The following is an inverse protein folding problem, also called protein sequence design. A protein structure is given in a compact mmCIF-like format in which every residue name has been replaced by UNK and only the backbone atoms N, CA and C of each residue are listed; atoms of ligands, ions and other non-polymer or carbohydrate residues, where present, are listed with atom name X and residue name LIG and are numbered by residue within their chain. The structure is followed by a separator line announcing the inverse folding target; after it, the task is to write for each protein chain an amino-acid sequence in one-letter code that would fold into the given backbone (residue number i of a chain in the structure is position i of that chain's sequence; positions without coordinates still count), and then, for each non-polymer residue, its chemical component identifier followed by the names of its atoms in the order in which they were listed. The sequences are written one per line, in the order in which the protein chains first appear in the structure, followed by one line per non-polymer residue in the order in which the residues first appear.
data_IF_266156077087
#
_entry.id   IF_266156077087
#
_cell.length_a   1.000
_cell.length_b   1.000
_cell.length_c   1.000
_cell.angle_alpha   90.00
_cell.angle_beta   90.00
_cell.angle_gamma   90.00
#
_symmetry.space_group_name_H-M   'P 1'
#
loop_
_entity.id
_entity.type
_entity.pdbx_description
1 polymer ?
#
# COMPACT_ATOMS: atom_id res chain seq x y z
N UNK A 1 59.26 21.21 -17.82
CA UNK A 1 58.43 22.07 -18.13
C UNK A 1 59.24 23.21 -19.01
N UNK A 2 58.57 23.63 -20.40
CA UNK A 2 59.98 24.31 -20.84
C UNK A 2 59.06 25.45 -20.18
N UNK A 3 60.28 26.79 -20.63
CA UNK A 3 60.09 27.77 -19.45
C UNK A 3 59.08 28.92 -20.56
N UNK A 4 58.90 28.63 -22.01
CA UNK A 4 58.10 29.45 -22.97
C UNK A 4 56.38 29.56 -22.27
N UNK A 5 56.19 28.74 -21.28
CA UNK A 5 54.43 28.05 -20.49
C UNK A 5 54.18 29.17 -19.67
N UNK A 6 55.06 29.72 -18.29
CA UNK A 6 54.24 31.24 -18.27
C UNK A 6 53.25 31.77 -19.08
N UNK A 7 52.65 32.32 -17.92
CA UNK A 7 51.19 32.84 -18.65
C UNK A 7 51.88 34.32 -19.66
N UNK A 8 51.82 34.03 -20.62
CA UNK A 8 52.43 35.08 -21.76
C UNK A 8 51.69 36.81 -21.28
N UNK A 9 53.18 37.33 -21.38
CA UNK A 9 53.11 38.73 -21.21
C UNK A 9 52.07 39.26 -21.75
N UNK A 10 51.01 40.06 -21.04
CA UNK A 10 49.76 41.12 -21.39
C UNK A 10 50.31 41.83 -22.45
N UNK A 11 51.17 42.38 -22.74
CA UNK A 11 52.05 42.96 -24.16
C UNK A 11 52.14 41.97 -25.03
N UNK A 12 52.58 40.52 -24.84
CA UNK A 12 52.98 39.70 -26.19
C UNK A 12 51.33 39.01 -26.74
N UNK A 13 50.38 38.90 -25.12
CA UNK A 13 48.65 38.69 -25.71
C UNK A 13 47.87 40.00 -26.71
N UNK A 14 48.93 40.97 -26.73
CA UNK A 14 47.84 42.17 -27.48
C UNK A 14 48.37 42.20 -28.60
N UNK A 15 49.72 41.93 -28.81
CA UNK A 15 50.50 42.12 -29.86
C UNK A 15 50.12 40.73 -30.97
N UNK A 16 49.25 39.53 -29.71
CA UNK A 16 49.32 38.68 -31.34
C UNK A 16 47.75 38.45 -31.70
N UNK A 17 47.24 39.06 -30.52
CA UNK A 17 45.25 39.81 -30.86
C UNK A 17 45.75 40.87 -31.83
N UNK A 18 46.27 41.68 -31.76
CA UNK A 18 47.10 42.63 -33.01
C UNK A 18 47.30 42.30 -34.57
N UNK A 19 47.66 41.25 -34.59
CA UNK A 19 47.91 39.67 -35.85
C UNK A 19 47.22 39.17 -36.08
N UNK A 20 45.97 38.85 -35.24
CA UNK A 20 45.28 38.43 -35.99
C UNK A 20 43.93 39.12 -36.70
N UNK A 21 44.16 40.55 -36.06
CA UNK A 21 43.39 41.03 -36.54
C UNK A 21 43.35 42.37 -37.86
N UNK A 22 44.91 41.63 -38.44
CA UNK A 22 45.39 42.03 -39.60
C UNK A 22 44.85 41.33 -41.02
N UNK A 23 43.85 40.13 -40.03
CA UNK A 23 43.15 39.17 -41.89
C UNK A 23 41.71 40.55 -42.14
N UNK A 24 41.80 39.97 -42.70
CA UNK A 24 40.40 40.78 -43.99
C UNK A 24 39.12 40.34 -43.10
N UNK A 25 38.95 38.87 -43.24
CA UNK A 25 37.67 38.72 -42.46
C UNK A 25 37.96 39.01 -40.73
N UNK A 26 38.65 39.32 -40.40
CA UNK A 26 38.68 39.30 -38.81
C UNK A 26 38.26 40.91 -38.26
N UNK A 27 38.89 41.90 -38.96
CA UNK A 27 39.09 43.13 -38.75
C UNK A 27 38.12 44.10 -38.32
N UNK A 28 36.64 43.32 -38.24
CA UNK A 28 35.54 43.78 -37.23
C UNK A 28 34.72 42.81 -36.39
N UNK A 29 35.28 42.19 -36.37
CA UNK A 29 34.78 40.61 -35.41
C UNK A 29 35.37 40.82 -33.79
N UNK A 30 36.57 41.05 -33.94
CA UNK A 30 37.15 40.43 -32.80
C UNK A 30 37.54 42.33 -31.51
N UNK A 31 37.41 42.04 -29.93
CA UNK A 31 37.44 42.77 -29.07
C UNK A 31 38.28 42.88 -28.35
N UNK A 32 38.40 41.58 -27.81
CA UNK A 32 38.72 40.57 -27.05
C UNK A 32 39.31 39.09 -27.52
N UNK A 33 40.38 38.77 -26.55
CA UNK A 33 40.92 37.00 -26.69
C UNK A 33 39.83 36.06 -26.73
N UNK A 34 38.43 36.39 -25.84
CA UNK A 34 37.51 35.57 -25.53
C UNK A 34 36.89 35.33 -26.73
N UNK A 35 36.97 36.82 -27.89
CA UNK A 35 35.96 36.25 -29.02
C UNK A 35 36.46 35.82 -29.59
N UNK A 36 37.75 34.84 -29.70
CA UNK A 36 38.39 33.45 -30.54
C UNK A 36 38.00 32.22 -29.87
N UNK A 37 36.85 32.13 -29.28
CA UNK A 37 37.16 30.63 -28.05
C UNK A 37 35.84 29.85 -29.22
N UNK A 38 34.89 30.48 -29.94
CA UNK A 38 33.96 30.10 -31.14
C UNK A 38 34.70 29.64 -32.29
N UNK A 39 36.01 29.64 -32.41
CA UNK A 39 36.48 28.88 -33.61
C UNK A 39 36.36 29.38 -35.14
N UNK A 40 35.31 29.87 -35.11
CA UNK A 40 35.37 30.53 -36.45
C UNK A 40 36.00 31.64 -37.00
N UNK A 41 36.50 32.10 -36.45
CA UNK A 41 38.03 33.30 -36.87
C UNK A 41 38.84 32.49 -37.23
N UNK A 42 39.61 30.97 -36.52
CA UNK A 42 40.32 30.33 -37.12
C UNK A 42 39.89 29.52 -38.16
N UNK A 43 38.78 29.63 -38.21
CA UNK A 43 38.35 29.06 -39.48
C UNK A 43 38.61 29.83 -41.08
N UNK A 44 38.40 30.88 -40.66
CA UNK A 44 38.42 32.33 -41.22
C UNK A 44 40.00 32.60 -41.96
N UNK A 45 40.82 32.33 -41.20
CA UNK A 45 42.73 32.69 -40.89
C UNK A 45 42.68 30.86 -42.10
N UNK A 46 42.12 30.06 -41.68
CA UNK A 46 42.37 28.71 -42.75
C UNK A 46 41.94 28.78 -43.85
N UNK A 47 40.95 29.63 -44.24
CA UNK A 47 40.34 30.27 -45.57
C UNK A 47 41.61 31.02 -46.34
N UNK A 48 42.01 31.74 -45.41
CA UNK A 48 43.24 32.60 -45.95
C UNK A 48 44.33 31.80 -46.45
N UNK A 49 44.75 30.81 -45.33
CA UNK A 49 46.16 30.03 -45.70
C UNK A 49 45.90 28.91 -47.35
N UNK A 50 44.59 28.46 -47.07
CA UNK A 50 44.60 27.70 -48.35
C UNK A 50 42.98 27.38 -47.96
N UNK A 51 41.95 27.69 -48.98
CA UNK A 51 40.25 27.61 -48.93
C UNK A 51 40.25 25.76 -48.95
N UNK A 52 41.26 25.25 -49.23
CA UNK A 52 40.61 23.57 -49.39
C UNK A 52 40.70 23.21 -47.71
N UNK A 53 41.08 23.92 -46.62
CA UNK A 53 41.27 23.33 -45.25
C UNK A 53 40.48 24.33 -44.56
N UNK A 54 39.46 24.82 -45.41
CA UNK A 54 38.90 26.15 -44.53
C UNK A 54 37.64 25.00 -43.97
N UNK A 55 37.05 25.26 -42.71
CA UNK A 55 35.49 24.72 -42.66
C UNK A 55 34.30 25.52 -42.94
N UNK A 56 33.75 25.11 -43.79
CA UNK A 56 32.40 25.84 -44.09
C UNK A 56 31.14 25.27 -43.09
N UNK A 57 31.38 23.87 -42.96
CA UNK A 57 29.67 23.57 -42.92
C UNK A 57 30.08 22.84 -41.16
N UNK A 58 30.24 23.58 -40.34
CA UNK A 58 29.80 23.54 -38.75
C UNK A 58 28.35 22.75 -38.85
N UNK A 59 28.27 21.84 -38.26
CA UNK A 59 27.19 21.26 -37.94
C UNK A 59 26.47 22.08 -36.71
N UNK A 60 25.32 22.45 -37.06
CA UNK A 60 24.24 22.89 -36.20
C UNK A 60 23.72 22.32 -35.34
N UNK A 61 24.33 21.57 -34.81
CA UNK A 61 23.62 20.28 -34.01
C UNK A 61 22.87 21.39 -32.60
N UNK A 62 21.35 21.16 -33.12
CA UNK A 62 20.22 22.12 -32.60
C UNK A 62 19.91 21.57 -30.99
N UNK A 63 20.94 21.04 -30.44
CA UNK A 63 20.91 20.40 -28.88
C UNK A 63 21.99 20.03 -28.04
N UNK A 64 23.19 20.95 -28.80
CA UNK A 64 24.65 21.11 -27.79
C UNK A 64 24.40 22.20 -26.86
N UNK A 65 25.22 22.69 -25.62
CA UNK A 65 25.29 23.83 -24.90
C UNK A 65 26.42 24.12 -25.99
N UNK A 66 26.27 25.72 -26.13
CA UNK A 66 27.09 26.60 -26.90
C UNK A 66 28.93 26.21 -26.75
N UNK A 67 29.51 25.55 -25.69
CA UNK A 67 30.54 25.75 -25.12
C UNK A 67 31.16 24.50 -25.96
N UNK A 68 30.12 23.47 -26.08
CA UNK A 68 30.28 21.94 -26.97
C UNK A 68 30.13 22.39 -28.16
N UNK A 69 29.63 22.82 -29.03
CA UNK A 69 29.54 23.51 -30.38
C UNK A 69 31.08 23.91 -30.50
N UNK A 70 31.46 24.96 -29.69
CA UNK A 70 32.65 25.79 -29.83
C UNK A 70 33.77 24.83 -29.82
N UNK A 71 33.66 24.34 -28.91
CA UNK A 71 35.01 22.47 -28.74
C UNK A 71 35.03 22.21 -30.48
N UNK A 72 33.82 21.24 -30.21
CA UNK A 72 34.25 20.71 -31.72
C UNK A 72 34.43 21.71 -32.74
N UNK A 73 34.09 22.63 -32.65
CA UNK A 73 35.00 23.84 -34.28
C UNK A 73 35.92 23.53 -34.28
N UNK A 74 36.81 24.31 -32.35
CA UNK A 74 38.12 24.36 -32.25
C UNK A 74 38.94 22.97 -32.41
N UNK A 75 38.34 21.80 -32.41
CA UNK A 75 38.94 20.60 -32.34
C UNK A 75 39.36 20.46 -34.08
N UNK A 76 38.27 20.64 -34.79
CA UNK A 76 38.06 20.31 -36.39
C UNK A 76 38.90 21.73 -37.08
N UNK A 77 38.75 22.46 -36.32
CA UNK A 77 40.28 23.77 -37.35
C UNK A 77 41.25 22.91 -36.58
N UNK A 78 41.74 22.50 -35.44
CA UNK A 78 42.73 22.27 -35.10
C UNK A 78 43.79 21.27 -36.20
N UNK A 79 42.73 19.53 -36.50
CA UNK A 79 42.90 19.05 -36.89
C UNK A 79 43.11 19.49 -38.63
N UNK A 80 42.30 20.40 -39.25
CA UNK A 80 42.21 20.19 -40.63
C UNK A 80 43.83 21.69 -40.42
N UNK A 81 44.31 22.27 -39.62
CA UNK A 81 45.82 23.36 -39.47
C UNK A 81 47.06 22.33 -39.67
N UNK A 82 46.61 21.37 -38.48
CA UNK A 82 47.31 19.97 -38.13
C UNK A 82 48.16 19.24 -39.54
N UNK A 83 46.62 18.71 -40.38
CA UNK A 83 46.66 18.25 -42.12
C UNK A 83 47.36 19.25 -43.41
N UNK A 84 47.25 20.45 -43.04
CA UNK A 84 47.78 21.09 -43.29
C UNK A 84 49.36 21.40 -43.42
N UNK A 85 49.73 21.35 -41.86
CA UNK A 85 50.93 21.75 -41.68
C UNK A 85 52.39 19.89 -41.99
N UNK A 86 51.25 19.22 -41.98
CA UNK A 86 51.82 17.63 -42.05
C UNK A 86 51.75 17.91 -44.00
N UNK A 87 51.28 18.43 -44.66
CA UNK A 87 51.26 18.52 -46.21
C UNK A 87 52.33 19.03 -46.60
N UNK A 88 52.63 20.59 -46.19
CA UNK A 88 52.81 21.60 -46.50
C UNK A 88 53.96 22.42 -45.93
N UNK A 89 53.89 22.16 -44.70
CA UNK A 89 55.28 22.71 -43.79
C UNK A 89 56.36 21.84 -43.12
N UNK A 90 57.85 22.20 -43.14
CA UNK A 90 58.94 21.32 -42.79
C UNK A 90 58.52 20.43 -41.56
N UNK A 91 59.19 19.82 -40.95
CA UNK A 91 59.36 18.86 -39.67
C UNK A 91 59.65 19.73 -38.72
N UNK A 92 60.53 20.92 -38.79
CA UNK A 92 60.29 21.70 -37.60
C UNK A 92 59.18 22.28 -37.07
N UNK A 93 58.31 22.48 -38.24
CA UNK A 93 56.70 23.34 -37.55
C UNK A 93 55.69 22.20 -37.00
N UNK A 94 55.93 20.90 -37.62
CA UNK A 94 55.40 19.82 -37.20
C UNK A 94 55.47 18.85 -35.72
N UNK A 95 57.04 19.67 -35.81
CA UNK A 95 57.53 19.54 -33.95
C UNK A 95 56.46 20.19 -33.06
N UNK A 96 56.87 21.61 -33.34
CA UNK A 96 56.58 22.26 -32.71
C UNK A 96 54.95 22.67 -32.44
N UNK A 97 54.14 21.83 -33.29
CA UNK A 97 52.96 21.40 -32.79
C UNK A 97 52.54 20.55 -32.09
N UNK A 98 53.36 19.68 -31.91
CA UNK A 98 53.49 18.60 -30.96
C UNK A 98 53.70 18.64 -29.69
N UNK A 99 54.32 19.53 -29.76
CA UNK A 99 55.33 19.95 -28.17
C UNK A 99 54.56 20.76 -27.46
N UNK A 100 53.54 21.56 -28.24
CA UNK A 100 52.67 22.46 -27.34
C UNK A 100 51.16 21.60 -27.89
N UNK A 101 50.59 21.00 -26.98
CA UNK A 101 49.32 20.46 -26.23
C UNK A 101 48.10 21.49 -26.39
N UNK A 102 47.14 21.32 -26.74
CA UNK A 102 46.39 22.38 -26.33
C UNK A 102 45.16 21.88 -25.73
N UNK A 103 44.56 22.48 -24.85
CA UNK A 103 43.27 21.89 -23.84
C UNK A 103 42.30 22.60 -24.51
N UNK A 104 41.37 21.90 -25.78
CA UNK A 104 40.10 22.58 -25.92
C UNK A 104 38.90 22.83 -24.96
N UNK A 105 39.19 22.07 -24.17
CA UNK A 105 38.14 22.22 -23.10
C UNK A 105 38.10 23.39 -22.14
N UNK A 106 39.26 23.48 -21.74
CA UNK A 106 40.17 24.99 -20.93
C UNK A 106 39.46 25.99 -21.83
N UNK A 107 40.00 26.23 -23.22
CA UNK A 107 39.84 26.86 -24.00
C UNK A 107 38.25 27.10 -24.61
N UNK A 108 37.73 26.19 -24.64
CA UNK A 108 35.65 26.42 -24.90
C UNK A 108 34.95 26.86 -23.90
N UNK A 109 35.31 26.53 -22.60
CA UNK A 109 34.56 26.63 -21.39
C UNK A 109 34.45 27.60 -20.55
N UNK A 110 35.86 27.98 -20.38
CA UNK A 110 36.26 28.66 -19.27
C UNK A 110 36.33 30.03 -20.50
N UNK A 111 37.44 30.22 -21.56
CA UNK A 111 38.12 31.12 -22.49
C UNK A 111 39.21 31.46 -22.29
N UNK A 112 39.78 30.52 -21.70
CA UNK A 112 41.84 30.48 -21.11
C UNK A 112 41.97 31.53 -22.01
N UNK A 113 42.82 32.23 -21.50
CA UNK A 113 43.55 33.30 -22.13
C UNK A 113 45.26 32.61 -22.53
N UNK A 114 45.31 31.61 -21.64
CA UNK A 114 46.90 31.17 -22.37
C UNK A 114 46.79 29.79 -23.24
N UNK A 115 45.42 29.06 -23.17
CA UNK A 115 45.14 28.41 -24.21
C UNK A 115 45.08 28.89 -25.47
N UNK A 116 44.25 29.98 -25.47
CA UNK A 116 43.81 31.03 -26.47
C UNK A 116 45.09 31.15 -27.36
N UNK A 117 45.86 31.54 -26.33
CA UNK A 117 47.58 32.54 -27.15
C UNK A 117 48.21 30.89 -27.49
N UNK A 118 48.43 30.17 -27.01
CA UNK A 118 49.11 28.85 -27.34
C UNK A 118 48.74 28.13 -28.66
N UNK A 119 46.95 28.22 -28.99
CA UNK A 119 46.43 28.40 -30.67
C UNK A 119 46.98 29.36 -31.82
N UNK A 120 46.88 30.40 -31.15
CA UNK A 120 47.09 31.78 -32.06
C UNK A 120 49.03 31.45 -32.37
N UNK A 121 49.63 31.06 -31.34
CA UNK A 121 51.09 30.85 -31.61
C UNK A 121 51.39 30.14 -32.84
N UNK A 122 50.69 28.82 -32.28
CA UNK A 122 50.61 27.59 -33.58
C UNK A 122 50.49 28.74 -35.14
N UNK A 123 48.87 28.62 -35.18
CA UNK A 123 48.61 29.54 -36.16
C UNK A 123 50.00 30.46 -36.63
N UNK A 124 50.61 31.57 -36.12
CA UNK A 124 51.35 32.44 -36.27
C UNK A 124 52.67 31.22 -36.53
N UNK A 125 53.11 30.36 -36.39
CA UNK A 125 54.44 29.43 -36.42
C UNK A 125 53.88 28.86 -37.81
N UNK A 126 52.63 28.36 -38.43
CA UNK A 126 52.60 27.96 -39.52
C UNK A 126 52.12 29.47 -40.76
N UNK A 127 51.78 30.58 -40.10
CA UNK A 127 51.69 31.31 -41.02
C UNK A 127 53.43 32.20 -41.62
N UNK A 128 53.96 32.14 -40.64
CA UNK A 128 55.68 32.60 -40.81
C UNK A 128 56.78 31.85 -41.45
N UNK A 129 56.54 29.89 -41.08
CA UNK A 129 57.14 29.31 -41.18
C UNK A 129 56.72 27.86 -42.38
N UNK A 130 55.55 28.34 -43.04
CA UNK A 130 55.06 27.83 -43.37
C UNK A 130 55.19 28.14 -45.10
N UNK A 131 54.44 27.20 -46.23
CA UNK A 131 54.72 27.73 -47.52
C UNK A 131 54.58 28.95 -48.10
N UNK A 132 53.86 29.92 -47.63
CA UNK A 132 53.59 30.98 -47.63
C UNK A 132 54.02 31.78 -47.15
N UNK A 133 55.23 31.55 -46.85
CA UNK A 133 55.68 32.62 -45.43
C UNK A 133 56.08 34.30 -45.76
N UNK A 134 56.23 34.57 -47.75
CA UNK A 134 56.97 35.83 -47.61
C UNK A 134 55.68 37.13 -47.43
N UNK A 135 54.36 36.55 -48.10
CA UNK A 135 52.85 36.89 -47.50
C UNK A 135 52.57 37.08 -46.32
N UNK A 136 52.90 36.62 -45.45
CA UNK A 136 53.04 37.18 -44.08
C UNK A 136 53.13 37.48 -43.35
N UNK A 137 54.60 37.17 -43.81
CA UNK A 137 56.04 38.34 -42.92
C UNK A 137 55.71 39.63 -43.01
N UNK A 138 55.54 39.41 -44.97
CA UNK A 138 54.89 41.42 -45.27
C UNK A 138 53.77 41.83 -44.56
N UNK A 139 53.04 41.16 -44.61
CA UNK A 139 51.68 41.66 -43.50
C UNK A 139 51.93 41.88 -42.42
N UNK A 140 52.71 41.31 -41.31
CA UNK A 140 53.48 41.50 -40.22
C UNK A 140 54.12 42.96 -40.24
N UNK A 141 55.11 43.21 -41.06
CA UNK A 141 55.67 44.33 -41.69
C UNK A 141 54.68 45.14 -42.02
N UNK A 142 54.04 45.75 -42.88
CA UNK A 142 52.85 46.37 -43.29
C UNK A 142 51.70 47.35 -42.70
N UNK A 143 51.51 45.91 -41.41
CA UNK A 143 49.67 46.04 -40.95
C UNK A 143 50.35 46.00 -39.54
N UNK A 144 51.33 46.15 -38.98
CA UNK A 144 51.49 46.17 -37.54
C UNK A 144 52.79 47.31 -37.11
N UNK A 145 52.80 48.09 -35.79
CA UNK A 145 54.35 48.60 -35.36
C UNK A 145 55.34 48.38 -35.11
N UNK A 146 56.26 49.10 -35.56
CA UNK A 146 57.64 48.66 -35.50
C UNK A 146 58.02 47.60 -33.97
N UNK A 147 57.72 48.62 -32.95
CA UNK A 147 57.57 47.86 -31.28
C UNK A 147 56.90 46.83 -31.35
N UNK A 148 55.65 46.18 -32.03
CA UNK A 148 54.72 45.17 -32.19
C UNK A 148 55.58 44.48 -33.16
N UNK A 149 56.32 44.42 -34.36
CA UNK A 149 57.40 43.36 -34.98
C UNK A 149 58.12 42.90 -34.35
N UNK A 150 59.16 43.83 -33.31
CA UNK A 150 60.44 43.14 -32.22
C UNK A 150 59.65 42.55 -31.42
N UNK A 151 58.21 42.24 -30.58
CA UNK A 151 57.83 41.64 -29.65
C UNK A 151 57.84 40.71 -30.36
N UNK A 152 56.97 40.18 -31.82
CA UNK A 152 56.53 38.78 -32.37
C UNK A 152 57.79 37.75 -32.98
N UNK A 153 59.00 39.10 -33.35
CA UNK A 153 60.47 38.42 -33.88
C UNK A 153 60.82 37.49 -32.33
N UNK A 154 60.52 38.55 -31.66
CA UNK A 154 61.36 38.29 -30.08
C UNK A 154 60.46 36.76 -29.24
N UNK A 155 59.07 37.04 -29.70
CA UNK A 155 58.89 35.40 -29.61
C UNK A 155 58.88 34.32 -29.84
N UNK A 156 58.93 34.83 -31.45
CA UNK A 156 59.31 33.80 -32.07
C UNK A 156 60.24 33.13 -31.93
N UNK A 157 61.29 33.63 -32.07
CA UNK A 157 63.05 32.75 -31.28
C UNK A 157 62.82 32.30 -30.42
N UNK A 158 62.48 33.34 -29.23
CA UNK A 158 62.25 31.96 -27.79
C UNK A 158 61.70 30.50 -28.06
N UNK A 159 60.61 30.40 -28.97
CA UNK A 159 60.28 29.27 -28.98
C UNK A 159 61.05 28.60 -29.94
N UNK A 160 61.86 28.82 -30.93
CA UNK A 160 63.08 28.30 -31.75
C UNK A 160 63.58 27.64 -30.73
N UNK A 161 64.43 28.53 -30.23
CA UNK A 161 65.71 28.16 -29.00
C UNK A 161 64.93 27.05 -27.70
N UNK A 162 63.70 27.16 -27.61
CA UNK A 162 63.11 26.13 -27.06
C UNK A 162 62.49 24.68 -27.54
N UNK A 163 62.34 24.98 -28.75
CA UNK A 163 62.24 23.75 -29.54
C UNK A 163 63.69 23.18 -29.60
N UNK A 164 64.47 23.54 -30.38
CA UNK A 164 66.34 23.16 -30.70
C UNK A 164 66.94 22.68 -28.87
N UNK A 165 66.39 22.81 -27.99
CA UNK A 165 66.91 22.32 -26.56
C UNK A 165 66.05 20.70 -26.65
N UNK A 166 64.46 21.04 -26.52
CA UNK A 166 63.90 19.94 -26.93
C UNK A 166 64.34 18.70 -27.57
N UNK A 167 64.50 18.76 -29.05
CA UNK A 167 64.88 17.97 -29.94
C UNK A 167 66.11 18.09 -30.82
N UNK A 168 66.88 17.92 -30.48
CA UNK A 168 68.26 18.27 -30.95
C UNK A 168 69.01 17.20 -31.82
N UNK A 169 68.14 16.27 -32.08
CA UNK A 169 68.29 15.53 -33.46
C UNK A 169 67.80 16.11 -34.63
N UNK A 170 67.23 17.06 -35.03
CA UNK A 170 67.11 17.91 -36.10
C UNK A 170 68.07 19.08 -37.21
N UNK A 171 69.43 18.61 -36.85
CA UNK A 171 70.65 19.10 -37.41
C UNK A 171 70.75 18.52 -39.15
N UNK A 172 70.69 19.33 -39.81
CA UNK A 172 70.76 18.74 -41.31
C UNK A 172 72.06 18.49 -41.81
N UNK A 173 72.99 18.67 -41.04
CA UNK A 173 74.26 18.63 -41.80
C UNK A 173 75.51 17.31 -41.15
N UNK A 174 74.76 16.14 -40.49
CA UNK A 174 75.73 15.38 -40.15
C UNK A 174 75.65 14.32 -41.98
N UNK A 175 76.14 14.26 -42.16
CA UNK A 175 77.16 13.57 -43.72
C UNK A 175 77.49 12.55 -42.78
N UNK A 176 77.36 11.24 -43.17
CA UNK A 176 78.29 9.80 -42.57
C UNK A 176 79.29 9.59 -43.55
N UNK A 177 80.38 9.36 -42.73
CA UNK A 177 81.59 8.96 -43.40
C UNK A 177 81.53 7.30 -43.53
N UNK A 178 82.47 6.49 -44.55
CA UNK A 178 82.37 4.91 -45.06
C UNK A 178 82.78 4.14 -43.88
N UNK A 179 83.43 4.31 -42.90
CA UNK A 179 83.40 3.19 -41.98
C UNK A 179 82.02 3.36 -41.19
N UNK A 180 80.86 4.26 -40.91
CA UNK A 180 79.87 4.03 -40.26
C UNK A 180 78.69 3.23 -41.34
N UNK A 181 78.89 2.93 -42.79
CA UNK A 181 78.22 1.87 -43.72
C UNK A 181 78.04 0.53 -43.04
N UNK A 182 78.85 0.08 -41.99
CA UNK A 182 78.86 -0.91 -42.09
C UNK A 182 77.98 -1.38 -40.73
N UNK A 183 78.38 -0.11 -39.63
CA UNK A 183 77.73 0.26 -38.17
C UNK A 183 76.31 0.19 -38.69
N UNK A 184 76.17 1.18 -39.96
CA UNK A 184 74.50 1.61 -40.29
C UNK A 184 74.05 0.54 -41.00
N UNK A 185 74.48 -0.66 -41.48
CA UNK A 185 74.13 -1.84 -42.08
C UNK A 185 73.71 -2.64 -40.70
N UNK A 186 74.27 -2.84 -39.50
CA UNK A 186 74.20 -3.67 -38.54
C UNK A 186 72.81 -2.94 -37.92
N UNK A 187 72.98 -1.69 -37.84
CA UNK A 187 71.76 -0.69 -37.00
C UNK A 187 70.03 -1.03 -38.05
N UNK A 188 70.83 -0.74 -39.09
CA UNK A 188 69.25 -1.20 -40.49
C UNK A 188 69.10 -2.55 -40.24
N UNK A 189 69.80 -3.68 -40.41
CA UNK A 189 69.52 -4.96 -39.87
C UNK A 189 68.75 -4.94 -38.76
N UNK A 190 69.18 -4.44 -37.52
CA UNK A 190 68.65 -4.49 -36.28
C UNK A 190 66.78 -3.87 -36.06
N UNK A 191 66.77 -2.56 -36.81
CA UNK A 191 65.75 -1.91 -37.45
C UNK A 191 64.55 -2.60 -38.06
N UNK A 192 65.03 -2.89 -38.82
CA UNK A 192 64.51 -3.85 -40.13
C UNK A 192 64.08 -5.12 -39.47
N UNK A 193 64.66 -5.55 -38.32
CA UNK A 193 64.16 -7.44 -37.53
C UNK A 193 63.15 -6.59 -36.53
N UNK A 194 63.25 -5.55 -35.45
CA UNK A 194 62.31 -4.62 -35.12
C UNK A 194 61.06 -4.34 -35.75
N UNK A 195 61.34 -3.54 -36.98
CA UNK A 195 59.83 -3.05 -37.61
C UNK A 195 59.19 -4.73 -38.07
N UNK A 196 59.89 -5.69 -38.34
CA UNK A 196 59.25 -7.17 -38.68
C UNK A 196 58.86 -7.48 -37.27
N UNK A 197 59.33 -7.02 -36.26
CA UNK A 197 58.45 -8.17 -35.15
C UNK A 197 57.76 -6.62 -34.81
N UNK A 198 58.00 -5.54 -35.34
CA UNK A 198 56.58 -4.59 -34.45
C UNK A 198 55.28 -4.65 -35.77
N UNK A 199 55.80 -5.17 -37.24
CA UNK A 199 54.47 -5.45 -38.18
C UNK A 199 53.92 -6.70 -37.47
N UNK A 200 54.71 -7.78 -36.75
CA UNK A 200 53.64 -8.59 -36.51
C UNK A 200 52.79 -8.54 -35.40
N UNK A 201 53.57 -7.76 -34.42
CA UNK A 201 52.79 -8.02 -33.03
C UNK A 201 51.60 -6.79 -33.64
N UNK A 202 51.75 -5.87 -34.22
CA UNK A 202 50.21 -5.02 -35.24
C UNK A 202 49.28 -5.85 -35.36
N UNK A 203 49.98 -6.83 -36.47
CA UNK A 203 48.96 -7.90 -37.54
C UNK A 203 48.29 -8.64 -36.50
N UNK A 204 48.88 -9.27 -35.02
CA UNK A 204 48.45 -10.12 -33.87
C UNK A 204 47.52 -9.01 -33.12
N UNK A 205 47.90 -7.80 -32.73
CA UNK A 205 46.82 -7.07 -32.28
C UNK A 205 45.70 -6.72 -32.93
N UNK A 206 45.47 -6.70 -34.29
CA UNK A 206 44.52 -6.33 -34.97
C UNK A 206 43.56 -7.50 -35.40
N UNK A 207 44.40 -8.67 -35.64
CA UNK A 207 43.36 -9.97 -35.22
C UNK A 207 42.75 -10.13 -33.90
N UNK A 208 43.06 -9.53 -32.93
CA UNK A 208 42.88 -9.84 -31.96
C UNK A 208 41.41 -8.70 -31.63
N UNK A 209 41.83 -7.41 -31.89
CA UNK A 209 40.29 -6.44 -32.02
C UNK A 209 39.52 -7.01 -33.21
N UNK A 210 39.85 -7.34 -34.07
CA UNK A 210 38.56 -8.15 -34.64
C UNK A 210 38.51 -9.41 -34.26
N UNK A 211 39.12 -10.05 -33.14
CA UNK A 211 38.02 -11.25 -32.73
C UNK A 211 37.29 -10.93 -31.66
N UNK A 212 37.99 -9.37 -31.11
CA UNK A 212 37.26 -9.09 -30.15
C UNK A 212 35.73 -8.18 -30.59
N UNK A 213 35.60 -7.27 -31.57
CA UNK A 213 34.67 -6.88 -32.24
C UNK A 213 33.74 -7.73 -32.56
N UNK A 214 34.18 -9.07 -33.09
CA UNK A 214 33.36 -10.20 -33.42
C UNK A 214 32.53 -10.65 -32.00
N UNK A 215 33.33 -10.64 -31.03
CA UNK A 215 32.38 -11.63 -30.04
C UNK A 215 31.60 -10.33 -29.38
N UNK A 216 32.19 -9.03 -29.20
CA UNK A 216 31.03 -7.65 -29.18
C UNK A 216 30.31 -8.02 -29.68
N UNK A 217 29.93 -7.82 -30.66
CA UNK A 217 29.10 -8.21 -31.82
C UNK A 217 28.00 -9.18 -31.86
N UNK A 218 28.17 -10.57 -31.60
CA UNK A 218 27.96 -11.50 -31.05
C UNK A 218 26.81 -11.10 -29.97
N UNK A 219 27.90 -10.72 -28.73
CA UNK A 219 26.99 -10.47 -27.20
C UNK A 219 26.08 -9.46 -27.53
N UNK A 220 25.99 -8.38 -28.23
CA UNK A 220 25.08 -7.36 -28.68
C UNK A 220 23.64 -8.38 -28.84
N UNK A 221 24.10 -8.88 -30.21
CA UNK A 221 22.74 -9.73 -31.10
C UNK A 221 22.05 -10.96 -30.22
N UNK A 222 22.76 -11.65 -29.28
CA UNK A 222 22.34 -11.83 -28.08
C UNK A 222 21.68 -11.31 -26.52
N UNK A 223 22.16 -10.09 -26.49
CA UNK A 223 21.52 -9.18 -25.72
C UNK A 223 20.03 -8.29 -26.73
N UNK A 224 20.08 -8.36 -27.87
CA UNK A 224 19.29 -7.90 -28.23
C UNK A 224 17.77 -8.93 -28.57
N UNK A 225 18.35 -9.98 -28.62
CA UNK A 225 17.58 -11.52 -28.66
C UNK A 225 16.51 -11.63 -27.23
N UNK A 226 17.58 -11.86 -26.15
CA UNK A 226 16.90 -11.90 -24.90
C UNK A 226 16.31 -10.20 -24.38
N UNK A 227 15.91 -9.20 -25.18
CA UNK A 227 15.31 -7.99 -24.85
C UNK A 227 14.53 -8.36 -25.66
N UNK A 228 13.77 -9.18 -26.90
CA UNK A 228 12.99 -9.37 -27.97
C UNK A 228 12.09 -10.94 -26.80
N UNK A 229 12.80 -11.27 -26.36
CA UNK A 229 12.14 -12.32 -25.34
C UNK A 229 11.31 -11.08 -23.93
N UNK A 230 12.06 -10.84 -23.70
CA UNK A 230 11.53 -10.34 -22.43
C UNK A 230 10.55 -9.48 -23.06
N UNK A 231 10.61 -8.56 -23.91
CA UNK A 231 9.19 -8.10 -24.44
C UNK A 231 8.01 -8.79 -24.83
N UNK A 232 8.06 -9.69 -25.40
CA UNK A 232 7.74 -10.99 -26.25
C UNK A 232 6.74 -11.68 -24.37
N UNK A 233 7.41 -11.95 -23.66
CA UNK A 233 7.04 -12.33 -22.24
C UNK A 233 6.39 -11.47 -21.69
N UNK A 234 6.60 -9.80 -21.48
CA UNK A 234 6.03 -8.73 -21.11
C UNK A 234 4.26 -8.13 -21.99
N UNK A 235 4.42 -8.69 -23.05
CA UNK A 235 3.19 -8.26 -23.85
C UNK A 235 2.47 -9.61 -23.82
N UNK A 236 2.87 -10.60 -23.55
CA UNK A 236 1.78 -12.23 -23.05
C UNK A 236 1.34 -11.99 -21.54
N UNK A 237 2.09 -11.39 -20.81
CA UNK A 237 1.71 -11.34 -18.97
C UNK A 237 1.00 -10.27 -19.03
N UNK A 238 1.08 -8.92 -19.58
CA UNK A 238 0.12 -7.86 -19.93
C UNK A 238 -0.90 -7.95 -20.70
N UNK A 239 -1.04 -8.71 -22.03
CA UNK A 239 -2.14 -9.01 -22.71
C UNK A 239 -3.15 -10.62 -22.38
N UNK A 240 -3.20 -10.57 -20.76
CA UNK A 240 -4.63 -11.33 -20.42
C UNK A 240 -4.51 -12.61 -19.72
N UNK A 241 -3.03 -13.21 -19.99
CA UNK A 241 -3.28 -14.66 -19.17
C UNK A 241 -3.39 -14.71 -17.83
N UNK A 242 -2.48 -13.59 -16.94
CA UNK A 242 -2.16 -14.05 -15.71
C UNK A 242 -3.00 -12.49 -14.91
N UNK A 243 -3.32 -11.44 -15.82
CA UNK A 243 -4.44 -10.47 -15.12
C UNK A 243 -5.57 -10.55 -15.14
N UNK A 244 -6.33 -11.74 -16.64
CA UNK A 244 -7.24 -11.63 -16.51
C UNK A 244 -8.00 -13.08 -15.40
N UNK A 245 -6.92 -13.88 -15.12
CA UNK A 245 -7.08 -15.11 -14.39
C UNK A 245 -7.35 -14.20 -12.69
N UNK A 246 -6.40 -13.26 -12.24
CA UNK A 246 -6.34 -13.00 -11.25
C UNK A 246 -7.62 -12.19 -11.23
N UNK A 247 -8.01 -11.30 -12.10
CA UNK A 247 -9.19 -10.45 -11.80
C UNK A 247 -10.53 -11.50 -11.96
N UNK A 248 -10.61 -12.22 -12.46
CA UNK A 248 -11.83 -13.69 -12.10
C UNK A 248 -11.81 -14.05 -10.57
N UNK A 249 -10.50 -14.65 -10.17
CA UNK A 249 -10.53 -14.59 -9.07
C UNK A 249 -10.61 -13.53 -7.91
N UNK A 250 -10.24 -12.23 -8.10
CA UNK A 250 -10.84 -11.18 -7.47
C UNK A 250 -12.58 -10.77 -7.28
N UNK A 251 -12.71 -11.13 -8.59
CA UNK A 251 -14.30 -11.00 -8.44
C UNK A 251 -14.91 -12.07 -8.18
N UNK A 252 -14.39 -13.86 -8.13
CA UNK A 252 -14.58 -14.68 -7.47
C UNK A 252 -15.04 -14.61 -5.81
N UNK A 253 -13.65 -13.79 -5.12
CA UNK A 253 -13.65 -13.95 -3.79
C UNK A 253 -14.59 -12.49 -3.33
N UNK A 254 -15.10 -11.84 -3.82
CA UNK A 254 -15.75 -10.53 -3.77
C UNK A 254 -17.48 -10.82 -3.90
N UNK A 255 -17.52 -11.64 -4.91
CA UNK A 255 -18.89 -12.84 -4.89
C UNK A 255 -18.94 -13.60 -3.69
N UNK A 256 -18.18 -14.03 -2.89
CA UNK A 256 -18.06 -15.03 -2.45
C UNK A 256 -18.07 -14.43 -0.49
N UNK A 257 -17.67 -13.21 -0.77
CA UNK A 257 -17.62 -12.48 0.33
C UNK A 257 -18.57 -11.71 0.87
N UNK A 258 -19.47 -11.26 -0.71
CA UNK A 258 -20.88 -10.62 -0.11
C UNK A 258 -22.07 -11.73 -0.19
N UNK A 259 -21.75 -12.88 -0.39
CA UNK A 259 -22.41 -14.00 -0.60
C UNK A 259 -22.59 -14.37 1.29
N UNK A 260 -21.08 -14.35 1.56
CA UNK A 260 -21.34 -14.63 3.36
C UNK A 260 -21.27 -13.90 4.09
N UNK A 261 -21.30 -12.54 3.96
CA UNK A 261 -22.45 -11.47 4.59
C UNK A 261 -23.69 -11.32 5.00
N UNK A 262 -24.19 -11.73 3.35
CA UNK A 262 -25.34 -11.73 3.29
C UNK A 262 -26.01 -12.72 3.80
N UNK A 263 -25.64 -14.17 4.20
CA UNK A 263 -25.78 -15.28 5.08
C UNK A 263 -25.54 -15.22 6.32
N UNK A 264 -24.53 -14.45 7.00
CA UNK A 264 -24.74 -14.08 8.37
C UNK A 264 -25.12 -12.93 8.87
N UNK A 265 -25.65 -11.99 7.71
CA UNK A 265 -26.85 -11.09 8.18
C UNK A 265 -28.26 -11.84 8.75
N UNK A 266 -28.80 -12.82 7.51
CA UNK A 266 -29.55 -13.56 7.66
C UNK A 266 -29.61 -14.36 8.80
N UNK A 267 -28.80 -15.33 9.49
CA UNK A 267 -27.94 -15.66 10.24
C UNK A 267 -28.43 -14.74 11.75
N UNK A 268 -27.63 -13.77 11.81
CA UNK A 268 -28.30 -12.76 12.99
C UNK A 268 -29.46 -12.20 12.71
N UNK A 269 -30.35 -11.73 12.08
CA UNK A 269 -31.78 -11.80 12.21
C UNK A 269 -32.88 -12.93 12.07
N UNK A 270 -32.18 -14.06 11.86
CA UNK A 270 -32.68 -15.27 12.72
C UNK A 270 -32.51 -15.64 13.85
N UNK A 271 -31.69 -15.17 14.22
CA UNK A 271 -31.17 -15.54 15.59
C UNK A 271 -31.77 -14.19 16.99
N UNK A 272 -31.97 -13.10 16.58
CA UNK A 272 -32.88 -12.05 16.48
C UNK A 272 -34.27 -12.01 16.58
N UNK A 273 -34.89 -12.88 15.80
CA UNK A 273 -35.98 -12.70 15.60
C UNK A 273 -36.41 -14.06 16.67
N UNK A 274 -35.51 -15.39 16.77
CA UNK A 274 -35.92 -16.27 17.64
C UNK A 274 -36.13 -15.69 19.05
N UNK A 275 -34.91 -14.94 19.84
CA UNK A 275 -34.71 -14.34 20.61
C UNK A 275 -36.16 -13.60 21.18
N UNK A 276 -36.58 -12.99 20.14
CA UNK A 276 -37.94 -12.19 20.27
C UNK A 276 -39.29 -13.32 20.47
N UNK A 277 -39.16 -13.98 19.85
CA UNK A 277 -40.49 -15.15 19.95
C UNK A 277 -40.40 -15.86 21.10
N UNK A 278 -39.18 -16.07 21.84
CA UNK A 278 -38.75 -16.45 23.29
C UNK A 278 -39.25 -15.82 24.11
N UNK A 279 -38.97 -14.70 23.81
CA UNK A 279 -39.37 -13.74 25.03
C UNK A 279 -40.98 -12.94 24.96
N UNK A 280 -41.35 -13.37 23.65
CA UNK A 280 -43.04 -13.43 23.90
C UNK A 280 -43.19 -14.96 24.08
N UNK A 281 -42.74 -15.88 24.41
CA UNK A 281 -43.35 -17.54 24.57
C UNK A 281 -43.35 -17.44 25.75
N UNK A 282 -42.27 -16.78 26.63
CA UNK A 282 -41.93 -16.56 28.35
C UNK A 282 -42.91 -15.69 28.83
N UNK A 283 -42.68 -14.32 28.26
CA UNK A 283 -44.18 -13.51 28.39
C UNK A 283 -45.39 -14.28 28.47
N UNK A 284 -46.23 -14.87 27.59
CA UNK A 284 -47.47 -15.38 27.51
C UNK A 284 -47.72 -16.71 28.26
N UNK A 285 -46.41 -17.48 28.43
CA UNK A 285 -46.13 -18.71 30.11
C UNK A 285 -46.71 -18.23 31.11
N UNK A 286 -45.82 -17.14 31.56
CA UNK A 286 -45.82 -16.19 32.74
C UNK A 286 -47.60 -15.15 33.06
N UNK A 287 -47.88 -14.75 31.97
CA UNK A 287 -49.21 -14.44 32.23
C UNK A 287 -50.36 -15.35 32.22
N UNK A 288 -50.13 -16.92 31.72
CA UNK A 288 -51.15 -17.48 31.53
C UNK A 288 -50.43 -18.53 32.99
N UNK A 289 -49.47 -18.39 33.50
CA UNK A 289 -49.51 -19.30 34.90
C UNK A 289 -49.82 -17.96 36.12
N UNK A 290 -50.00 -16.92 35.46
CA UNK A 290 -50.54 -15.94 36.69
C UNK A 290 -51.87 -16.23 36.92
N UNK A 291 -52.59 -16.21 35.90
CA UNK A 291 -53.96 -16.29 35.41
C UNK A 291 -54.54 -17.78 36.01
N UNK A 292 -53.48 -18.69 35.74
CA UNK A 292 -54.17 -20.30 36.21
C UNK A 292 -53.49 -19.80 37.90
N UNK A 293 -53.02 -19.16 38.93
CA UNK A 293 -52.35 -19.04 40.27
C UNK A 293 -53.62 -18.19 40.67
N UNK A 294 -54.22 -17.17 39.98
CA UNK A 294 -54.95 -16.51 40.08
C UNK A 294 -56.28 -17.27 40.30
N UNK A 295 -57.09 -17.88 39.46
CA UNK A 295 -58.13 -18.82 39.20
C UNK A 295 -58.22 -20.12 40.14
N UNK A 296 -56.99 -20.83 40.57
CA UNK A 296 -56.75 -21.38 41.87
C UNK A 296 -57.10 -20.90 43.07
N UNK A 297 -56.42 -19.72 43.45
CA UNK A 297 -57.06 -18.69 44.82
C UNK A 297 -58.39 -18.83 44.63
N UNK A 298 -59.48 -18.19 43.85
CA UNK A 298 -60.22 -18.39 43.76
C UNK A 298 -61.11 -19.45 43.71
N UNK A 299 -61.23 -20.61 43.55
CA UNK A 299 -61.53 -21.85 43.71
C UNK A 299 -61.07 -22.31 45.28
N UNK A 300 -59.92 -22.32 45.70
CA UNK A 300 -59.71 -22.37 47.26
C UNK A 300 -60.49 -21.98 47.97
N UNK A 301 -60.83 -20.51 47.53
CA UNK A 301 -62.02 -19.38 48.32
C UNK A 301 -63.14 -20.07 48.31
N UNK A 302 -63.79 -20.06 46.92
CA UNK A 302 -65.03 -20.34 46.80
C UNK A 302 -65.24 -22.38 47.87
N UNK A 303 -64.09 -23.16 47.35
CA UNK A 303 -63.83 -24.51 48.04
C UNK A 303 -64.30 -24.11 49.33
N UNK A 304 -63.19 -23.56 50.09
CA UNK A 304 -63.34 -22.80 51.48
C UNK A 304 -64.33 -22.33 51.93
N UNK A 305 -65.68 -21.72 50.99
CA UNK A 305 -67.01 -21.19 51.47
C UNK A 305 -67.86 -22.12 51.56
N UNK A 306 -67.98 -23.38 50.59
CA UNK A 306 -68.59 -24.37 50.16
C UNK A 306 -68.46 -25.69 51.40
N UNK A 307 -67.42 -25.85 51.86
CA UNK A 307 -67.07 -26.96 53.09
C UNK A 307 -67.61 -26.31 54.20
N UNK A 308 -67.38 -24.66 54.39
CA UNK A 308 -68.15 -23.81 55.51
C UNK A 308 -69.64 -24.08 55.38
N UNK A 309 -70.09 -24.25 54.14
CA UNK A 309 -71.50 -24.11 54.22
C UNK A 309 -71.97 -25.71 54.10
N UNK A 310 -71.37 -26.93 53.60
CA UNK A 310 -71.86 -28.45 53.85
C UNK A 310 -71.49 -28.41 55.47
N UNK A 311 -70.68 -27.66 56.02
CA UNK A 311 -70.20 -27.92 57.91
C UNK A 311 -71.58 -27.36 58.20
N UNK A 312 -72.27 -26.46 58.33
CA UNK A 312 -73.83 -25.88 58.80
C UNK A 312 -74.54 -26.50 57.95
N UNK A 313 -74.87 -27.48 56.95
CA UNK A 313 -75.86 -28.45 56.19
C UNK A 313 -75.85 -29.51 57.41
N UNK A 314 -74.88 -29.71 57.82
CA UNK A 314 -73.69 -31.32 58.44
C UNK A 314 -74.73 -30.75 60.07
N UNK A 315 -75.02 -30.06 60.17
CA UNK A 315 -74.75 -29.17 61.75
C UNK A 315 -77.03 -28.91 61.68
N UNK A 316 -77.45 -28.52 60.67
CA UNK A 316 -78.89 -28.51 60.64
C UNK A 316 -79.38 -29.82 60.78
N UNK A 317 -78.08 -31.07 59.64
CA UNK A 317 -79.15 -32.31 60.03
C UNK A 317 -78.40 -32.81 61.33
N UNK A 318 -78.05 -32.62 62.09
CA UNK A 318 -77.84 -33.08 63.24
C UNK A 318 -79.05 -32.47 64.20
N UNK A 319 -78.92 -31.43 64.09
CA UNK A 319 -80.41 -30.37 64.85
C UNK A 319 -81.81 -31.29 64.26
N UNK A 320 -81.88 -31.42 62.87
CA UNK A 320 -82.89 -32.11 62.80
C UNK A 320 -83.22 -33.64 62.82
N UNK A 321 -82.42 -34.28 63.36
CA UNK A 321 -82.29 -35.79 63.54
C UNK A 321 -82.58 -35.69 65.50
N UNK A 322 -81.95 -34.76 66.01
CA UNK A 322 -82.07 -34.64 67.45
C UNK A 322 -83.63 -34.07 67.19
N UNK A 323 -83.75 -33.21 66.79
CA UNK A 323 -85.39 -32.35 66.75
C UNK A 323 -86.26 -33.70 66.73
N UNK A 324 -85.97 -34.57 65.24
CA UNK A 324 -87.18 -35.76 64.82
C UNK A 324 -87.45 -37.00 65.77
N UNK A 325 -86.00 -36.84 67.26
CA UNK A 325 -86.15 -37.73 67.95
C UNK A 325 -86.87 -37.54 69.32
N UNK A 326 -86.66 -35.91 69.22
CA UNK A 326 -87.54 -35.69 70.57
C UNK A 326 -89.00 -35.77 70.07
N UNK A 327 -89.02 -35.31 68.67
CA UNK A 327 -90.70 -35.47 68.08
C UNK A 327 -91.17 -36.95 68.49
N UNK A 328 -90.56 -38.14 68.04
CA UNK A 328 -90.91 -39.05 68.19
C UNK A 328 -91.42 -39.30 69.90
N UNK A 329 -90.34 -39.48 70.72
CA UNK A 329 -90.19 -39.69 72.17
C UNK A 329 -91.86 -38.63 72.49
N UNK A 330 -91.93 -37.77 72.09
CA UNK A 330 -93.46 -36.83 72.25
C UNK A 330 -94.62 -37.86 71.91
N UNK A 331 -94.63 -38.16 70.81
CA UNK A 331 -95.33 -38.75 70.41
C UNK A 331 -95.44 -40.44 70.89
N UNK A 332 -94.65 -40.65 71.54
CA UNK A 332 -94.29 -42.20 72.44
C UNK A 332 -94.88 -41.76 73.96
N UNK A 333 -94.76 -40.62 74.57
CA UNK A 333 -95.29 -39.92 75.73
C UNK A 333 -96.54 -39.76 75.02
N UNK A 334 -96.66 -39.14 74.58
CA UNK A 334 -98.44 -38.74 74.02
C UNK A 334 -99.53 -40.22 74.00
N UNK A 335 -98.85 -41.25 73.23
CA UNK A 335 -99.27 -42.93 73.14
C UNK A 335 -99.17 -43.35 74.55
N UNK A 336 -98.33 -43.03 75.64
CA UNK A 336 -98.27 -43.37 76.91
C UNK A 336 -99.31 -42.86 77.73
N UNK A 337 -99.65 -41.46 77.26
CA UNK A 337 -100.63 -40.48 78.54
C UNK A 337 -101.98 -41.11 78.28
N UNK A 338 -102.11 -41.54 76.76
CA UNK A 338 -103.60 -42.01 75.96
C UNK A 338 -103.76 -43.32 76.84
N UNK A 339 -103.08 -44.19 77.01
CA UNK A 339 -102.69 -45.63 77.60
C UNK A 339 -102.78 -45.33 79.26
N UNK A 340 -102.20 -44.24 79.92
CA UNK A 340 -102.82 -43.91 81.15
C UNK A 340 -104.29 -43.34 81.87
N UNK A 341 -104.50 -42.83 80.51
CA UNK A 341 -105.54 -42.24 80.33
C UNK A 341 -107.06 -43.46 80.36
N UNK A 342 -106.88 -44.13 79.41
CA UNK A 342 -107.51 -45.31 79.17
C UNK A 342 -107.83 -46.17 80.76
N UNK A 343 -106.64 -46.72 80.64
CA UNK A 343 -106.07 -47.26 81.89
C UNK A 343 -106.70 -46.63 83.75
N UNK A 344 -106.77 -45.39 83.60
CA UNK A 344 -107.33 -44.51 84.41
C UNK A 344 -109.51 -44.60 84.45
N UNK A 345 -109.64 -44.16 83.00
CA UNK A 345 -110.76 -44.99 82.57
C UNK A 345 -111.85 -45.86 82.71
N UNK A 346 -111.03 -46.95 82.81
CA UNK A 346 -111.32 -48.61 83.27
C UNK A 346 -111.12 -48.72 84.50
N UNK A 347 -110.40 -47.72 85.22
CA UNK A 347 -109.92 -48.04 86.81
C UNK A 347 -111.08 -47.40 87.37
N UNK A 348 -111.51 -46.31 86.84
CA UNK A 348 -112.80 -45.33 87.59
C UNK A 348 -114.63 -46.18 86.82
N UNK A 349 -114.58 -46.82 85.98
CA UNK A 349 -115.60 -47.92 85.65
C UNK A 349 -115.57 -49.09 87.07
N UNK A 350 -114.63 -49.89 86.84
CA UNK A 350 -114.59 -50.45 87.83
C UNK A 350 -114.43 -50.14 89.44
N UNK A 351 -114.13 -48.80 89.62
CA UNK A 351 -114.36 -48.35 90.59
C UNK A 351 -115.95 -48.26 91.10
N UNK A 352 -116.25 -47.84 90.16
CA UNK A 352 -117.93 -47.35 90.21
C UNK A 352 -118.79 -48.80 90.05
N UNK A 353 -118.51 -49.54 89.36
CA UNK A 353 -119.26 -51.59 89.47
C UNK A 353 -118.73 -51.56 90.97
N UNK A 354 -117.54 -51.70 91.16
CA UNK A 354 -117.23 -51.69 93.03
C UNK A 354 -118.07 -51.13 93.64
N UNK A 355 -118.24 -49.67 93.54
CA UNK A 355 -119.36 -48.93 94.49
C UNK A 355 -120.77 -49.47 94.72
N UNK A 356 -121.15 -50.02 93.20
CA UNK A 356 -122.58 -50.18 92.71
C UNK A 356 -122.50 -51.85 93.61
N UNK A 357 -121.63 -52.73 93.27
CA UNK A 357 -121.54 -53.98 94.13
C UNK A 357 -121.69 -53.58 95.65
N UNK A 358 -120.97 -52.85 96.19
CA UNK A 358 -120.91 -52.16 97.94
C UNK A 358 -122.38 -51.99 98.29
N UNK A 359 -122.81 -50.98 97.25
CA UNK A 359 -124.12 -50.50 97.33
C UNK A 359 -125.49 -51.73 97.24
N UNK A 360 -125.70 -52.46 96.74
CA UNK A 360 -126.06 -53.54 96.76
C UNK A 360 -126.12 -54.90 97.13
N UNK A 361 -124.41 -54.83 97.70
CA UNK A 361 -124.34 -55.72 99.11
C UNK A 361 -125.01 -55.45 99.91
N UNK A 362 -124.64 -53.78 100.47
CA UNK A 362 -125.60 -53.47 101.35
C UNK A 362 -126.78 -53.32 101.52
N UNK A 363 -127.83 -53.15 100.66
CA UNK A 363 -128.78 -53.51 100.08
C UNK A 363 -129.35 -55.30 100.53
N UNK A 364 -128.28 -56.26 100.14
CA UNK A 364 -128.54 -57.49 100.21
C UNK A 364 -128.70 -57.20 101.74
N UNK A 365 -127.65 -57.20 102.80
CA UNK A 365 -127.77 -57.00 103.65
C UNK A 365 -128.82 -56.31 104.41
N UNK A 366 -128.65 -54.98 104.12
CA UNK A 366 -130.63 -55.03 104.61
C UNK A 366 -131.89 -55.96 104.34
N UNK A 367 -131.95 -56.53 103.62
CA UNK A 367 -132.63 -57.53 103.06
C UNK A 367 -132.63 -59.12 104.01
N UNK A 368 -131.18 -58.95 104.11
CA UNK A 368 -130.83 -60.46 104.92
C UNK A 368 -131.09 -59.92 106.34
N UNK A 369 -130.66 -58.75 106.54
CA UNK A 369 -131.30 -58.00 108.45
C UNK A 369 -132.79 -57.94 108.45
N UNK A 370 -133.46 -57.97 107.42
CA UNK A 370 -134.97 -57.74 107.30
C UNK A 370 -135.42 -59.20 107.43
N UNK A 371 -135.66 -59.98 106.33
CA UNK A 371 -135.69 -61.38 106.41
C UNK A 371 -135.46 -61.94 108.02
N UNK A 372 -134.40 -62.15 108.85
CA UNK A 372 -133.76 -62.37 109.74
C UNK A 372 -134.70 -61.56 111.45
N UNK A 373 -134.53 -60.52 111.19
CA UNK A 373 -135.69 -59.61 111.49
C UNK A 373 -137.23 -60.18 111.61
N UNK A 374 -137.67 -60.75 110.69
CA UNK A 374 -139.05 -61.60 109.96
C UNK A 374 -139.05 -62.89 110.32
N UNK A 375 -137.83 -63.60 110.58
CA UNK A 375 -137.72 -64.81 111.33
C UNK A 375 -137.76 -64.60 112.64
N UNK A 376 -137.23 -64.15 113.30
CA UNK A 376 -137.15 -63.57 114.72
C UNK A 376 -138.35 -63.27 114.92
N UNK A 377 -139.38 -62.39 114.30
CA UNK A 377 -140.96 -62.32 114.57
C UNK A 377 -141.59 -62.95 114.22
N UNK A 378 -141.76 -64.36 113.45
CA UNK A 378 -142.32 -65.57 113.42
C UNK A 378 -141.83 -66.65 114.11
N UNK A 379 -140.53 -66.62 114.82
CA UNK A 379 -139.89 -67.46 116.25
C UNK A 379 -140.50 -66.59 117.57
N UNK A 380 -140.51 -65.57 117.41
CA UNK A 380 -141.37 -65.37 118.97
C UNK A 380 -142.56 -64.84 118.84
N UNK A 381 -143.73 -65.53 117.70
CA UNK A 381 -144.74 -65.47 117.27
C UNK A 381 -145.15 -67.16 117.60
N UNK A 382 -144.68 -67.86 117.77
CA UNK A 382 -144.53 -69.22 118.20
C UNK A 382 -144.00 -69.52 119.45
N UNK A 383 -143.80 -68.54 119.78
CA UNK A 383 -143.37 -69.03 121.49
C UNK A 383 -144.41 -67.93 122.35
N UNK A 384 -145.70 -67.76 121.90
CA UNK A 384 -147.12 -67.43 122.71
C UNK A 384 -148.40 -67.74 122.44
N UNK A 385 -147.99 -68.95 121.68
CA UNK A 385 -149.51 -70.02 121.87
C UNK A 385 -148.60 -71.54 121.69
N UNK A 386 -148.46 -71.53 123.11
CA UNK A 386 -148.77 -72.45 124.27
C UNK A 386 -148.50 -72.53 125.74
#
# INVERSE_FOLDING_TARGET
MPSSLEPPDDTTRAVLLAWIKTFPAVLNKVKSIEDLTDGLIFSDMLEDFDPAYAIKDISKTTSSTKWISAKQTLEAVYKNLLKYSHEHCDNWVKAAVVEYPIDFNALAQYSDPTESTKLITIFLLVALKGPNQLRYIDRVRTKLSHDMQSVIANHVATIEQDLSIALPDLDPHRIAKPYDALDLEEKYSAVSMEHAALKKRNADLITRLENLSESRDHLLDETKEQDRLIKQLQETVNHGGKSEYISRLEKRLEDSEQLIANQEQQLEDARVNRELKNKELVSIKHTRDLETQDRLKELEVENSALSKRANKVDHYEKKLAQQNAIEKENARLREQLDVLQENQKDYDKVHMENELLKTTRREYMKVLEGQENTITDLKNKDRTSS
#
